data_IF_261514927252
#
_entry.id   IF_261514927252
#
_cell.length_a   1.000
_cell.length_b   1.000
_cell.length_c   1.000
_cell.angle_alpha   90.00
_cell.angle_beta   90.00
_cell.angle_gamma   90.00
#
_symmetry.space_group_name_H-M   'P 1'
#
loop_
_entity.id
_entity.type
_entity.pdbx_description
1 polymer ?
#
# COMPACT_ATOMS: atom_id res chain seq x y z
N UNK A 1 -78.61 -25.85 63.61
CA UNK A 1 -79.87 -26.27 62.20
C UNK A 1 -79.16 -25.21 60.93
N UNK A 2 -78.90 -25.90 59.87
CA UNK A 2 -78.91 -25.58 58.50
C UNK A 2 -78.40 -24.28 58.08
N UNK A 3 -77.57 -24.06 57.21
CA UNK A 3 -77.58 -25.05 56.15
C UNK A 3 -76.64 -24.05 54.88
N UNK A 4 -76.05 -25.51 54.47
CA UNK A 4 -74.80 -25.20 53.25
C UNK A 4 -75.86 -24.66 51.93
N UNK A 5 -74.68 -24.07 51.12
CA UNK A 5 -74.64 -24.34 49.51
C UNK A 5 -73.59 -23.31 49.17
N UNK A 6 -72.36 -24.27 48.01
CA UNK A 6 -71.38 -23.49 47.18
C UNK A 6 -72.42 -23.56 46.15
N UNK A 7 -72.08 -22.44 45.15
CA UNK A 7 -71.91 -22.75 43.75
C UNK A 7 -71.22 -21.44 42.93
N UNK A 8 -69.56 -21.83 42.80
CA UNK A 8 -69.28 -21.04 41.24
C UNK A 8 -69.48 -20.02 40.77
N UNK A 9 -69.03 -18.95 40.20
CA UNK A 9 -68.29 -18.37 38.83
C UNK A 9 -68.66 -17.61 38.12
N UNK A 10 -67.52 -16.69 38.17
CA UNK A 10 -67.43 -15.96 37.09
C UNK A 10 -67.46 -14.21 36.54
N UNK A 11 -66.73 -13.20 36.10
CA UNK A 11 -67.33 -11.82 35.68
C UNK A 11 -66.51 -10.81 36.87
N UNK A 12 -65.01 -10.18 36.47
CA UNK A 12 -64.15 -10.01 35.25
C UNK A 12 -63.90 -8.67 35.67
N UNK A 13 -62.66 -8.20 34.88
CA UNK A 13 -61.66 -7.29 35.13
C UNK A 13 -61.73 -5.97 35.92
N UNK A 14 -60.39 -5.39 36.41
CA UNK A 14 -59.78 -5.37 35.71
C UNK A 14 -58.59 -4.12 36.42
N UNK A 15 -57.26 -4.24 36.59
CA UNK A 15 -56.25 -3.21 36.12
C UNK A 15 -55.81 -2.20 37.72
N UNK A 16 -54.82 -1.93 37.84
CA UNK A 16 -53.49 -1.17 36.85
C UNK A 16 -52.85 -1.10 38.49
N UNK A 17 -51.30 -2.21 38.42
CA UNK A 17 -50.13 -1.89 39.22
C UNK A 17 -49.32 -1.34 38.15
N UNK A 18 -48.78 -0.49 39.08
CA UNK A 18 -47.57 0.59 38.41
C UNK A 18 -46.76 0.48 37.74
N UNK A 19 -46.12 1.03 36.58
CA UNK A 19 -45.64 1.16 35.49
C UNK A 19 -44.22 2.51 36.10
N UNK A 20 -43.15 1.84 36.90
CA UNK A 20 -41.73 2.56 36.52
C UNK A 20 -41.45 2.92 35.88
N UNK A 21 -41.12 4.29 34.78
CA UNK A 21 -40.05 4.33 33.97
C UNK A 21 -38.81 4.36 34.01
N UNK A 22 -38.12 2.94 34.12
CA UNK A 22 -36.86 2.98 34.19
C UNK A 22 -36.11 3.33 32.91
N UNK A 23 -35.81 4.58 32.43
CA UNK A 23 -34.72 5.28 31.78
C UNK A 23 -33.32 4.23 31.59
N UNK A 24 -33.76 3.28 30.63
CA UNK A 24 -32.47 2.81 30.07
C UNK A 24 -31.97 3.84 29.52
N UNK A 25 -30.54 4.46 29.85
CA UNK A 25 -29.42 4.89 29.87
C UNK A 25 -28.35 4.03 28.52
N UNK A 26 -28.77 3.97 27.45
CA UNK A 26 -28.59 3.05 26.12
C UNK A 26 -27.22 3.73 26.37
N UNK A 27 -25.97 2.97 26.72
CA UNK A 27 -24.82 2.87 26.36
C UNK A 27 -24.42 2.99 25.37
N UNK A 28 -24.43 3.32 24.31
CA UNK A 28 -23.98 2.62 23.43
C UNK A 28 -22.81 1.93 23.55
N UNK A 29 -21.86 0.68 23.24
CA UNK A 29 -20.86 -0.31 23.65
C UNK A 29 -20.00 0.43 22.58
N UNK A 30 -18.74 1.11 23.76
CA UNK A 30 -17.64 1.70 23.10
C UNK A 30 -17.26 1.07 21.60
N UNK A 31 -17.13 1.82 20.33
CA UNK A 31 -16.49 1.32 19.21
C UNK A 31 -15.31 0.99 19.41
N UNK A 32 -14.94 -0.18 19.42
CA UNK A 32 -13.55 -0.76 19.38
C UNK A 32 -12.67 -0.37 18.46
N UNK A 33 -11.69 0.34 18.53
CA UNK A 33 -11.13 0.64 17.33
C UNK A 33 -10.46 0.06 16.41
N UNK A 34 -10.99 -1.33 16.34
CA UNK A 34 -10.81 -2.36 15.29
C UNK A 34 -12.13 -3.05 14.43
N UNK A 35 -13.09 -1.79 14.55
CA UNK A 35 -14.50 -1.92 14.07
C UNK A 35 -14.61 -0.99 12.49
N UNK A 36 -14.17 -1.56 11.22
CA UNK A 36 -14.00 -0.34 10.02
C UNK A 36 -15.50 -0.81 9.74
N UNK A 37 -15.95 0.61 9.83
CA UNK A 37 -17.74 0.64 9.64
C UNK A 37 -17.74 0.97 7.69
N UNK A 38 -18.47 0.22 7.37
CA UNK A 38 -18.70 0.01 5.72
C UNK A 38 -19.93 0.08 5.13
N UNK A 39 -20.16 0.22 3.82
CA UNK A 39 -21.35 0.81 3.66
C UNK A 39 -21.07 0.06 2.37
N UNK A 40 -21.85 -1.38 2.70
CA UNK A 40 -21.63 -2.06 2.10
C UNK A 40 -22.94 -2.58 0.59
N UNK A 41 -23.70 -1.40 1.15
CA UNK A 41 -25.32 -1.22 0.09
C UNK A 41 -24.75 0.04 -1.05
N UNK A 42 -24.14 0.81 -1.00
CA UNK A 42 -23.68 1.64 -1.27
C UNK A 42 -24.70 3.12 -1.19
N UNK A 43 -25.61 3.03 -0.12
CA UNK A 43 -26.76 3.82 0.44
C UNK A 43 -26.14 5.39 0.76
N UNK A 44 -24.97 5.12 0.89
CA UNK A 44 -24.52 6.34 1.72
C UNK A 44 -24.07 6.69 3.29
N UNK A 45 -24.52 5.43 3.71
CA UNK A 45 -24.29 5.25 5.56
C UNK A 45 -23.53 4.03 5.70
N UNK A 46 -23.33 3.83 6.85
CA UNK A 46 -22.42 2.48 7.34
C UNK A 46 -23.79 1.79 7.43
N UNK A 47 -23.54 0.25 7.25
CA UNK A 47 -24.04 -0.37 7.10
C UNK A 47 -24.26 -1.07 8.79
N UNK A 48 -24.99 -1.11 9.55
CA UNK A 48 -25.41 -1.44 11.19
C UNK A 48 -25.86 -2.89 11.46
N UNK A 49 -25.12 -3.38 11.75
CA UNK A 49 -25.93 -4.31 13.34
C UNK A 49 -25.45 -5.92 12.62
N UNK A 50 -24.02 -6.24 11.55
CA UNK A 50 -23.42 -7.16 10.89
C UNK A 50 -22.05 -6.51 11.23
N UNK A 51 -21.45 -7.99 11.76
CA UNK A 51 -19.70 -7.75 11.75
C UNK A 51 -19.03 -7.27 10.68
N UNK A 52 -18.74 -5.66 10.50
CA UNK A 52 -18.69 -5.05 9.52
C UNK A 52 -17.71 -4.98 9.12
N UNK A 53 -16.68 -6.27 9.54
CA UNK A 53 -15.17 -6.99 8.59
C UNK A 53 -14.97 -7.57 7.24
N UNK A 54 -16.70 -8.03 7.01
CA UNK A 54 -16.91 -8.61 6.17
C UNK A 54 -15.45 -9.16 5.67
N UNK A 55 -15.30 -10.80 6.40
CA UNK A 55 -14.51 -11.44 6.18
C UNK A 55 -13.34 -10.73 6.41
N UNK A 56 -12.65 -9.56 6.94
CA UNK A 56 -11.49 -8.67 7.00
C UNK A 56 -10.77 -10.12 8.63
N UNK A 57 -9.81 -10.28 8.06
CA UNK A 57 -8.81 -11.25 9.14
C UNK A 57 -7.74 -10.09 9.70
N UNK A 58 -8.57 -9.77 10.81
CA UNK A 58 -7.88 -8.93 11.96
C UNK A 58 -7.02 -9.85 12.88
N UNK A 59 -6.09 -10.07 13.76
CA UNK A 59 -5.82 -10.95 14.85
C UNK A 59 -7.27 -9.98 15.77
N UNK A 60 -7.80 -10.56 17.23
CA UNK A 60 -8.48 -9.78 18.16
C UNK A 60 -7.93 -9.06 19.59
N UNK A 61 -6.65 -8.94 18.84
CA UNK A 61 -5.83 -8.18 19.58
C UNK A 61 -5.50 -6.65 18.85
N UNK A 62 -6.10 -5.49 19.79
CA UNK A 62 -6.30 -4.42 19.38
C UNK A 62 -4.82 -3.79 18.41
N UNK A 63 -4.04 -4.50 18.20
CA UNK A 63 -2.65 -3.99 17.37
C UNK A 63 -2.73 -4.37 15.83
N UNK A 64 -3.57 -4.75 15.39
CA UNK A 64 -4.09 -4.80 13.64
C UNK A 64 -5.17 -4.72 13.09
N UNK A 65 -4.92 -3.90 12.18
CA UNK A 65 -6.26 -3.33 11.23
C UNK A 65 -6.47 -3.47 10.17
N UNK A 66 -7.94 -4.56 9.60
CA UNK A 66 -8.14 -4.74 8.70
C UNK A 66 -9.60 -4.46 7.82
N UNK A 67 -9.76 -3.68 7.16
CA UNK A 67 -10.90 -2.98 6.54
C UNK A 67 -10.96 -2.72 5.38
N UNK A 68 -12.30 -3.54 5.16
CA UNK A 68 -12.52 -3.98 3.16
C UNK A 68 -12.85 -5.97 3.32
N UNK A 69 -13.80 -5.90 2.48
CA UNK A 69 -14.10 -7.57 1.56
C UNK A 69 -12.44 -8.25 2.02
N UNK A 70 -12.62 -9.10 2.52
CA UNK A 70 -11.33 -10.20 2.57
C UNK A 70 -9.92 -9.41 2.64
N UNK A 71 -9.99 -8.15 3.23
CA UNK A 71 -8.52 -7.49 3.97
C UNK A 71 -8.04 -8.28 4.75
N UNK A 72 -6.75 -9.04 5.22
CA UNK A 72 -5.73 -9.66 5.75
C UNK A 72 -4.83 -8.66 6.50
N UNK A 73 -5.29 -8.48 7.77
CA UNK A 73 -4.32 -7.73 8.89
C UNK A 73 -3.35 -8.48 10.16
N UNK A 74 -3.05 -9.97 10.16
CA UNK A 74 -2.94 -10.69 10.79
C UNK A 74 -1.38 -11.03 11.70
N UNK A 75 -0.65 -9.72 11.59
CA UNK A 75 0.44 -9.77 12.18
C UNK A 75 0.39 -8.44 13.20
N UNK A 76 0.73 -8.69 14.57
CA UNK A 76 1.06 -7.33 15.10
C UNK A 76 1.45 -5.54 14.63
N UNK A 77 0.72 -4.85 14.67
CA UNK A 77 0.88 -3.34 14.15
C UNK A 77 0.82 -3.10 12.63
N UNK A 78 0.15 -4.23 12.32
CA UNK A 78 -0.25 -4.28 10.88
C UNK A 78 -1.82 -3.70 10.80
N UNK A 79 -1.48 -3.39 9.18
CA UNK A 79 -3.01 -2.79 9.05
C UNK A 79 -3.04 -2.31 7.20
N UNK A 80 -4.13 -3.18 6.82
CA UNK A 80 -4.36 -3.54 5.10
C UNK A 80 -5.90 -2.77 5.72
N UNK A 81 -5.91 -1.92 4.28
CA UNK A 81 -7.22 -0.90 3.91
C UNK A 81 -7.15 -1.23 2.87
N UNK A 82 -8.78 -1.45 2.34
CA UNK A 82 -9.04 -2.33 0.89
C UNK A 82 -9.52 -3.13 0.68
N UNK A 83 -10.22 -3.39 -0.41
CA UNK A 83 -10.62 -4.96 -0.55
C UNK A 83 -9.62 -5.93 -1.46
N UNK A 84 -9.63 -6.95 -0.37
CA UNK A 84 -8.27 -7.86 -0.81
C UNK A 84 -6.72 -7.84 -0.58
N UNK A 85 -6.58 -6.43 0.39
CA UNK A 85 -5.23 -6.36 0.88
C UNK A 85 -4.69 -7.17 1.91
N UNK A 86 -3.47 -7.33 1.61
CA UNK A 86 -2.24 -8.20 2.76
C UNK A 86 -1.75 -7.38 3.27
N UNK A 87 -1.76 -7.27 4.88
CA UNK A 87 -0.28 -6.92 5.36
C UNK A 87 -0.51 -7.74 6.31
N UNK A 88 0.45 -9.36 5.98
CA UNK A 88 0.72 -10.32 6.58
C UNK A 88 2.03 -10.24 7.96
N UNK A 89 2.90 -8.91 7.59
CA UNK A 89 3.58 -9.15 8.60
C UNK A 89 3.62 -7.61 9.53
N UNK A 90 5.21 -8.01 10.47
CA UNK A 90 4.88 -6.66 11.66
C UNK A 90 5.08 -5.74 11.16
N UNK A 91 3.94 -4.39 11.79
CA UNK A 91 4.12 -3.26 11.45
C UNK A 91 3.77 -2.76 9.87
N UNK A 92 3.36 -3.97 8.88
CA UNK A 92 2.88 -3.79 7.51
C UNK A 92 2.23 -3.14 7.21
N UNK A 93 1.91 -2.19 6.35
CA UNK A 93 1.31 -1.33 5.60
C UNK A 93 0.49 -1.56 4.70
N UNK A 94 -0.96 -1.98 4.36
CA UNK A 94 -1.20 -2.21 2.87
C UNK A 94 -2.87 -1.37 2.41
N UNK A 95 -2.15 -0.34 2.00
CA UNK A 95 -3.80 0.53 1.11
C UNK A 95 -3.74 0.36 0.29
N UNK A 96 -5.06 0.30 -0.78
CA UNK A 96 -5.81 0.12 -1.94
C UNK A 96 -6.19 -1.59 -2.31
N UNK A 97 -6.85 -1.53 -3.41
CA UNK A 97 -7.59 -2.83 -4.29
C UNK A 97 -6.16 -3.99 -4.05
N UNK A 98 -6.08 -4.88 -3.73
CA UNK A 98 -5.20 -5.92 -3.99
C UNK A 98 -3.91 -5.62 -3.25
N UNK A 99 -3.32 -4.61 -2.74
CA UNK A 99 -2.48 -4.14 -2.03
C UNK A 99 -1.58 -5.29 -1.35
N UNK A 100 -0.15 -5.54 -0.98
CA UNK A 100 0.22 -6.73 -0.74
C UNK A 100 1.65 -6.29 0.44
N UNK A 101 1.63 -5.52 0.96
CA UNK A 101 2.95 -5.38 2.13
C UNK A 101 3.04 -6.85 2.97
N UNK A 102 4.31 -7.45 2.11
CA UNK A 102 4.40 -9.18 2.97
C UNK A 102 5.63 -9.11 3.25
N UNK A 103 6.08 -7.58 3.49
CA UNK A 103 7.86 -7.84 4.32
C UNK A 103 7.30 -7.03 5.47
N UNK A 104 8.19 -7.23 6.44
CA UNK A 104 7.77 -6.88 8.11
C UNK A 104 8.35 -4.94 7.98
N UNK A 105 7.83 -3.98 8.68
CA UNK A 105 7.53 -2.75 8.51
C UNK A 105 7.78 -2.12 7.02
N UNK A 106 6.68 -3.10 6.00
CA UNK A 106 6.92 -2.72 4.69
C UNK A 106 5.66 -1.96 4.34
N UNK A 107 5.43 -1.37 3.63
CA UNK A 107 4.26 -0.14 3.05
C UNK A 107 4.31 -0.39 1.46
N UNK A 108 3.15 -0.66 1.09
CA UNK A 108 2.46 -1.11 -0.21
C UNK A 108 0.98 -0.28 -0.36
N UNK A 109 1.29 0.88 -0.63
CA UNK A 109 0.31 1.78 -1.64
C UNK A 109 -0.30 2.36 -2.65
N UNK A 110 -1.49 1.55 -3.08
CA UNK A 110 -2.15 1.99 -4.67
C UNK A 110 -2.84 0.42 -4.80
N UNK A 111 -3.42 0.07 -5.71
CA UNK A 111 -4.35 -0.64 -6.23
C UNK A 111 -3.18 -1.43 -6.75
N UNK A 112 -2.99 -2.60 -6.22
CA UNK A 112 -1.66 -4.06 -6.48
C UNK A 112 -0.66 -3.76 -6.31
N UNK A 113 -0.42 -2.67 -5.49
CA UNK A 113 1.20 -1.94 -5.10
C UNK A 113 1.69 -3.16 -4.36
N UNK A 114 2.96 -3.44 -4.85
CA UNK A 114 3.58 -4.89 -3.74
C UNK A 114 5.08 -4.58 -2.98
N UNK A 115 4.90 -4.31 -1.75
CA UNK A 115 6.20 -4.19 -0.89
C UNK A 115 6.47 -5.88 -0.12
N UNK A 116 7.29 -6.75 -1.01
CA UNK A 116 7.71 -7.71 -0.99
C UNK A 116 8.45 -8.45 0.20
N UNK A 117 9.20 -7.51 0.96
CA UNK A 117 10.18 -7.58 1.75
C UNK A 117 10.50 -6.76 2.95
N UNK A 118 11.39 -7.18 3.97
CA UNK A 118 11.72 -6.02 4.81
C UNK A 118 12.11 -4.41 4.32
N UNK A 119 11.59 -3.69 5.10
CA UNK A 119 11.57 -2.41 5.23
C UNK A 119 11.14 -1.86 3.66
N UNK A 120 10.63 -2.55 2.66
CA UNK A 120 10.27 -1.97 1.30
C UNK A 120 9.12 -1.32 1.47
N UNK A 121 8.97 -0.36 0.66
CA UNK A 121 8.28 0.76 0.07
C UNK A 121 7.52 0.70 -1.23
N UNK A 122 6.43 0.69 -1.22
CA UNK A 122 5.66 0.50 -2.56
C UNK A 122 4.86 1.68 -2.61
N UNK A 123 4.44 2.80 -3.64
CA UNK A 123 3.62 3.76 -3.63
C UNK A 123 2.98 4.13 -5.07
N UNK A 124 1.91 3.71 -5.32
CA UNK A 124 1.45 3.54 -6.56
C UNK A 124 0.81 2.42 -7.18
N UNK A 125 -0.60 2.20 -8.28
CA UNK A 125 -0.96 1.13 -8.60
C UNK A 125 0.52 0.42 -9.55
N UNK A 126 0.11 -0.37 -9.17
CA UNK A 126 1.50 -1.66 -9.63
C UNK A 126 2.84 -1.43 -9.41
N UNK A 127 2.99 -0.50 -8.40
CA UNK A 127 4.44 -0.25 -7.82
C UNK A 127 4.76 -1.45 -7.16
N UNK A 128 6.02 -1.71 -7.18
CA UNK A 128 7.00 -3.09 -6.80
C UNK A 128 8.19 -2.95 -6.14
N UNK A 129 8.37 -3.07 -4.76
CA UNK A 129 9.82 -3.09 -4.10
C UNK A 129 9.98 -4.25 -3.33
N UNK A 130 10.67 -5.28 -4.56
CA UNK A 130 10.97 -6.46 -4.38
C UNK A 130 12.53 -7.05 -3.60
N UNK A 131 12.67 -5.59 -3.28
CA UNK A 131 14.05 -6.13 -2.61
C UNK A 131 13.85 -5.40 -0.87
N UNK A 132 15.49 -6.07 -0.18
CA UNK A 132 15.08 -5.41 1.15
C UNK A 132 15.79 -3.87 1.20
N UNK A 133 14.89 -2.96 1.60
CA UNK A 133 15.26 -1.65 1.86
C UNK A 133 14.75 -1.42 0.43
N UNK A 134 14.20 -1.34 -0.42
CA UNK A 134 14.04 -1.18 -1.79
C UNK A 134 12.64 -0.18 -1.74
N UNK A 135 12.83 1.25 -2.03
CA UNK A 135 11.79 2.03 -2.17
C UNK A 135 11.03 2.25 -3.97
N UNK A 136 10.21 2.55 -4.45
CA UNK A 136 9.07 2.29 -5.12
C UNK A 136 8.18 3.17 -5.41
N UNK A 137 8.38 4.26 -5.92
CA UNK A 137 7.03 4.98 -6.12
C UNK A 137 7.12 5.96 -7.04
N UNK A 138 5.45 5.64 -7.57
CA UNK A 138 5.07 5.88 -9.24
C UNK A 138 4.31 4.27 -9.92
N UNK A 139 3.22 4.90 -10.81
CA UNK A 139 2.79 3.63 -10.68
C UNK A 139 3.52 2.96 -11.90
N UNK A 140 3.53 1.60 -11.88
CA UNK A 140 4.24 0.41 -12.32
C UNK A 140 5.66 0.78 -12.11
N UNK A 141 6.21 1.84 -11.05
CA UNK A 141 7.40 1.84 -10.46
C UNK A 141 7.91 0.52 -10.08
N UNK A 142 9.38 -0.24 -10.42
CA UNK A 142 10.09 -1.05 -9.87
C UNK A 142 11.43 -0.90 -9.34
N UNK A 143 11.80 -1.02 -7.82
CA UNK A 143 12.73 -1.09 -7.01
C UNK A 143 13.22 -2.33 -6.81
N UNK A 144 14.32 -3.27 -7.06
CA UNK A 144 14.18 -5.12 -7.31
C UNK A 144 16.14 -5.07 -7.21
N UNK A 145 16.49 -3.97 -6.84
CA UNK A 145 17.97 -4.15 -5.91
C UNK A 145 17.95 -3.86 -4.54
N UNK A 146 18.63 -4.36 -3.95
CA UNK A 146 19.12 -4.26 -2.22
C UNK A 146 18.98 -2.35 -2.31
N UNK A 147 18.30 -1.70 -1.40
CA UNK A 147 18.51 -0.76 -1.07
C UNK A 147 18.44 -0.09 -2.47
N UNK A 148 17.64 -0.22 -3.05
CA UNK A 148 17.61 0.72 -4.65
C UNK A 148 16.24 1.72 -4.43
N UNK A 149 16.28 2.70 -5.36
CA UNK A 149 15.02 3.83 -5.03
C UNK A 149 14.85 3.71 -6.48
N UNK A 150 13.56 3.55 -6.65
CA UNK A 150 13.08 3.86 -7.77
C UNK A 150 11.50 4.96 -7.96
N UNK A 151 12.09 6.29 -8.34
CA UNK A 151 11.09 7.63 -8.51
C UNK A 151 10.59 7.56 -9.71
N UNK A 152 9.28 7.74 -10.00
CA UNK A 152 8.60 7.94 -11.53
C UNK A 152 7.79 6.97 -11.94
N UNK A 153 6.60 7.18 -12.56
CA UNK A 153 5.99 6.54 -13.40
C UNK A 153 7.46 5.12 -14.42
N UNK A 154 6.69 4.29 -14.22
CA UNK A 154 7.97 2.58 -14.99
C UNK A 154 9.21 3.02 -14.55
N UNK A 155 9.63 4.06 -13.72
CA UNK A 155 11.27 3.64 -13.17
C UNK A 155 11.74 2.79 -13.18
N UNK A 156 12.74 2.16 -12.97
CA UNK A 156 13.15 0.60 -12.83
C UNK A 156 14.98 1.10 -11.89
N UNK A 157 14.56 0.46 -10.75
CA UNK A 157 16.27 1.02 -9.77
C UNK A 157 16.21 -0.95 -9.93
N UNK A 158 17.02 -1.35 -10.47
CA UNK A 158 17.10 -3.15 -10.86
C UNK A 158 19.22 -3.46 -9.78
N UNK A 159 19.81 -2.39 -9.72
CA UNK A 159 21.22 -2.20 -9.35
C UNK A 159 21.46 -2.18 -7.92
N UNK A 160 22.45 -3.05 -7.39
CA UNK A 160 21.97 -2.57 -5.83
C UNK A 160 22.75 -1.39 -5.51
N UNK A 161 21.81 -0.76 -4.30
CA UNK A 161 22.21 0.85 -4.01
C UNK A 161 21.71 1.38 -5.10
N UNK A 162 21.38 1.19 -6.03
CA UNK A 162 21.20 2.21 -7.42
C UNK A 162 20.06 3.34 -6.91
N UNK A 163 19.81 4.37 -7.85
CA UNK A 163 18.85 5.72 -7.87
C UNK A 163 18.53 5.67 -9.15
N UNK A 164 17.46 5.36 -9.58
CA UNK A 164 16.05 5.82 -10.85
C UNK A 164 15.30 7.08 -10.23
N UNK A 165 14.91 8.07 -11.02
CA UNK A 165 13.92 9.24 -10.72
C UNK A 165 14.04 9.46 -12.42
N UNK A 166 12.53 10.16 -12.57
CA UNK A 166 12.16 10.51 -13.43
C UNK A 166 11.17 9.09 -14.27
N UNK A 167 10.12 9.60 -14.95
CA UNK A 167 9.87 8.44 -15.30
C UNK A 167 10.79 7.92 -16.86
N UNK A 168 10.59 6.62 -16.50
CA UNK A 168 10.89 5.60 -17.49
C UNK A 168 12.45 5.38 -17.00
N UNK A 169 12.94 6.19 -16.03
CA UNK A 169 14.48 6.12 -15.84
C UNK A 169 14.80 4.70 -15.17
N UNK A 170 15.76 4.37 -15.65
CA UNK A 170 16.57 2.67 -15.62
C UNK A 170 17.83 3.16 -15.06
N UNK A 171 18.22 2.74 -13.36
CA UNK A 171 19.08 2.39 -12.87
C UNK A 171 19.50 1.13 -12.26
N UNK A 172 20.32 0.22 -13.97
CA UNK A 172 20.47 -1.11 -14.17
C UNK A 172 22.02 -1.58 -12.93
N UNK A 173 22.53 -0.78 -12.92
CA UNK A 173 23.78 -0.99 -12.51
C UNK A 173 24.00 -0.74 -11.12
N UNK A 174 25.01 -1.51 -10.56
CA UNK A 174 25.37 -1.63 -9.15
C UNK A 174 25.47 -0.23 -8.51
N UNK A 175 25.30 0.37 -7.69
CA UNK A 175 25.59 1.77 -7.46
C UNK A 175 25.29 3.00 -8.56
N UNK A 176 24.78 2.76 -9.40
CA UNK A 176 24.71 3.34 -10.54
C UNK A 176 23.19 4.35 -10.35
N UNK A 177 23.34 5.17 -10.56
CA UNK A 177 22.47 6.76 -10.35
C UNK A 177 22.12 7.30 -12.13
N UNK A 178 20.40 6.83 -12.23
CA UNK A 178 19.73 7.47 -13.65
C UNK A 178 18.42 8.54 -13.25
N UNK A 179 19.10 9.57 -13.67
CA UNK A 179 18.16 11.15 -13.09
C UNK A 179 17.73 11.77 -14.38
N UNK A 180 16.06 11.21 -15.16
CA UNK A 180 16.04 11.91 -16.05
C UNK A 180 14.63 10.83 -16.28
N UNK A 181 13.76 11.89 -16.70
CA UNK A 181 12.78 11.12 -17.82
C UNK A 181 12.82 10.78 -19.38
N UNK A 182 11.95 10.06 -19.69
CA UNK A 182 11.73 9.44 -21.03
C UNK A 182 11.59 11.12 -21.89
N UNK A 183 11.87 10.87 -23.38
CA UNK A 183 11.69 12.25 -24.38
C UNK A 183 10.85 13.07 -24.52
N UNK A 184 10.23 13.77 -24.86
CA UNK A 184 9.00 13.93 -25.60
C UNK A 184 7.74 13.07 -26.18
N UNK A 185 8.73 12.17 -26.43
CA UNK A 185 8.35 10.80 -27.22
C UNK A 185 7.73 9.78 -26.50
N UNK A 186 6.43 9.90 -26.09
CA UNK A 186 5.62 8.79 -25.56
C UNK A 186 6.57 7.47 -26.46
N UNK A 187 7.24 7.17 -25.04
CA UNK A 187 7.73 5.09 -25.66
C UNK A 187 9.48 5.46 -25.41
N UNK A 188 10.14 6.51 -25.03
CA UNK A 188 11.26 6.45 -25.08
C UNK A 188 12.01 5.98 -23.65
N UNK A 189 12.80 5.58 -23.63
CA UNK A 189 13.61 4.94 -21.87
C UNK A 189 14.24 6.66 -21.47
N UNK A 190 13.94 6.53 -20.23
CA UNK A 190 13.94 7.98 -19.84
C UNK A 190 15.86 7.86 -19.61
N UNK A 191 16.25 8.09 -18.41
CA UNK A 191 17.80 8.27 -18.31
C UNK A 191 18.20 6.61 -17.87
N UNK A 192 19.22 6.09 -18.50
CA UNK A 192 19.84 5.01 -18.14
C UNK A 192 21.20 4.99 -17.91
N UNK A 193 21.55 4.21 -16.80
CA UNK A 193 22.94 3.99 -15.93
C UNK A 193 22.70 2.52 -16.17
N UNK A 194 23.22 1.98 -16.78
CA UNK A 194 23.56 0.77 -16.61
C UNK A 194 24.76 0.12 -16.48
N UNK A 195 25.75 0.66 -16.27
CA UNK A 195 27.17 0.18 -15.64
C UNK A 195 27.22 -0.12 -14.25
N UNK A 196 28.14 -0.30 -13.55
CA UNK A 196 28.34 -0.12 -12.29
C UNK A 196 29.26 1.14 -11.92
N UNK A 197 28.53 1.84 -11.11
CA UNK A 197 28.78 2.99 -10.54
C UNK A 197 28.29 4.27 -11.42
N UNK A 198 28.10 3.95 -12.64
CA UNK A 198 27.67 4.73 -13.65
C UNK A 198 26.39 5.85 -13.13
N UNK A 199 26.73 7.12 -14.18
CA UNK A 199 26.36 8.21 -13.65
C UNK A 199 25.14 8.70 -15.19
N UNK A 200 23.74 8.42 -15.11
CA UNK A 200 23.43 8.85 -16.29
C UNK A 200 22.51 10.22 -15.62
N UNK A 201 22.65 11.57 -16.36
CA UNK A 201 21.73 12.72 -15.91
C UNK A 201 21.56 13.35 -16.78
N UNK A 202 19.76 13.05 -17.09
CA UNK A 202 19.56 14.26 -18.50
C UNK A 202 18.28 13.31 -19.19
N UNK A 203 17.64 13.88 -19.89
CA UNK A 203 16.30 13.36 -20.88
C UNK A 203 17.13 12.51 -21.63
N UNK A 204 17.17 11.44 -21.45
CA UNK A 204 17.42 9.86 -22.65
C UNK A 204 18.99 10.04 -22.25
N UNK A 205 19.82 10.29 -21.02
CA UNK A 205 20.67 9.99 -21.09
C UNK A 205 21.37 8.91 -21.18
N UNK A 206 22.55 7.91 -21.02
CA UNK A 206 23.00 6.99 -21.30
C UNK A 206 24.41 6.66 -20.79
N UNK A 207 24.58 6.14 -19.47
CA UNK A 207 25.90 5.75 -19.37
C UNK A 207 25.89 4.05 -18.95
N UNK A 208 26.46 3.33 -20.34
CA UNK A 208 26.30 2.25 -20.59
C UNK A 208 27.40 1.14 -19.72
N UNK A 209 28.32 1.03 -19.47
CA UNK A 209 29.20 0.71 -18.68
C UNK A 209 30.17 1.30 -17.73
N UNK A 210 30.76 0.46 -16.72
CA UNK A 210 31.02 0.71 -15.57
C UNK A 210 32.13 2.50 -15.41
N UNK A 211 31.92 2.93 -14.29
CA UNK A 211 32.44 3.69 -14.18
C UNK A 211 32.28 5.08 -15.33
N UNK A 212 31.04 4.76 -16.21
CA UNK A 212 31.00 5.83 -16.81
C UNK A 212 30.08 7.18 -16.71
N UNK A 213 30.11 8.38 -17.37
CA UNK A 213 29.40 9.20 -16.25
C UNK A 213 28.67 9.98 -18.22
N UNK A 214 27.48 9.92 -18.26
CA UNK A 214 26.42 10.97 -19.09
C UNK A 214 25.72 11.96 -18.55
N UNK A 215 25.90 13.46 -18.64
CA UNK A 215 25.44 14.67 -18.05
C UNK A 215 24.93 15.07 -19.47
N UNK A 216 23.43 15.52 -19.79
CA UNK A 216 22.78 15.96 -20.60
C UNK A 216 22.06 15.21 -21.42
N UNK A 217 20.82 15.68 -21.90
CA UNK A 217 19.68 15.26 -22.91
C UNK A 217 20.42 14.57 -23.84
N UNK A 218 20.43 13.43 -24.42
CA UNK A 218 20.99 12.66 -24.87
C UNK A 218 22.54 12.28 -25.15
N UNK A 219 23.22 12.54 -23.81
CA UNK A 219 24.49 12.37 -23.67
C UNK A 219 25.12 10.93 -23.63
N UNK A 220 25.61 10.41 -24.39
CA UNK A 220 25.84 8.65 -24.26
C UNK A 220 27.21 8.87 -23.84
N UNK A 221 28.07 7.89 -23.11
CA UNK A 221 28.41 7.41 -22.05
C UNK A 221 28.89 6.10 -22.56
N UNK A 222 29.71 5.56 -23.42
CA UNK A 222 29.48 3.47 -24.32
C UNK A 222 30.79 3.46 -23.54
N UNK A 223 32.37 4.09 -23.38
CA UNK A 223 33.29 2.88 -22.93
C UNK A 223 33.63 3.26 -21.90
N UNK A 224 34.55 1.94 -20.83
CA UNK A 224 34.75 1.93 -19.46
C UNK A 224 35.26 3.42 -19.03
N UNK A 225 34.58 4.04 -18.04
CA UNK A 225 34.99 5.44 -17.20
C UNK A 225 34.97 6.50 -18.36
N UNK A 226 34.27 6.12 -19.80
CA UNK A 226 33.82 7.11 -20.53
C UNK A 226 33.11 8.43 -19.87
N UNK A 227 33.22 9.75 -20.27
CA UNK A 227 32.44 10.80 -19.92
C UNK A 227 32.26 11.83 -21.42
N UNK A 228 30.71 11.52 -21.08
CA UNK A 228 29.58 12.83 -21.90
C UNK A 228 29.23 13.76 -21.21
N UNK A 229 29.24 14.68 -21.83
CA UNK A 229 28.65 16.08 -21.17
C UNK A 229 28.56 17.13 -21.71
N UNK A 230 27.32 17.55 -22.07
CA UNK A 230 26.30 18.16 -23.08
C UNK A 230 25.63 17.87 -23.22
N UNK A 231 24.77 18.58 -24.31
CA UNK A 231 23.54 18.16 -25.25
C UNK A 231 24.16 17.46 -26.52
N UNK A 232 23.43 15.97 -26.50
CA UNK A 232 23.98 15.11 -27.88
C UNK A 232 25.80 14.58 -27.55
N UNK A 233 25.79 14.83 -26.34
CA UNK A 233 27.11 14.00 -26.23
C UNK A 233 27.40 12.80 -26.09
N UNK A 234 28.80 12.86 -26.52
CA UNK A 234 29.66 11.28 -26.85
C UNK A 234 30.66 10.96 -26.35
N UNK A 235 30.71 10.17 -25.15
CA UNK A 235 32.06 10.23 -24.82
C UNK A 235 31.94 8.16 -24.86
N UNK A 236 33.50 7.75 -25.11
CA UNK A 236 33.63 6.70 -25.75
C UNK A 236 34.79 5.73 -25.66
N UNK A 237 36.06 6.86 -25.00
CA UNK A 237 37.18 6.05 -24.21
C UNK A 237 37.21 5.18 -23.58
#
# INVERSE_FOLDING_TARGET
>A
MNTARISKRAIGLAGIAGLALAATIANAPEAKADECLLDTNNNGTATSGTDTTLGANGTDDDTALACGSNATATAPGSTAIGAETDATNTRALAIGFGAQASGQSSIAVGEIANAGTTFSTAIGAGSLANAANATAVGTTSTASGVSSVALGDAASASGLRSVAFGRGSNAAGDYSIALGTDGSDFGSDGAEALGANSIALGNEAKARTANSIAIGQNGVASGVEAVAIGLNSVGSN
#
